data_IF_290685016963
#
_entry.id   IF_290685016963
#
_cell.length_a   1.000
_cell.length_b   1.000
_cell.length_c   1.000
_cell.angle_alpha   90.00
_cell.angle_beta   90.00
_cell.angle_gamma   90.00
#
_symmetry.space_group_name_H-M   'P 1'
#
loop_
_entity.id
_entity.type
_entity.pdbx_description
1 polymer ?
#
# COMPACT_ATOMS: atom_id res chain seq x y z
N UNK A 1 4.45 -4.37 19.18
CA UNK A 1 6.11 -4.83 18.53
C UNK A 1 5.54 -5.67 17.54
N UNK A 2 4.04 -5.57 16.79
CA UNK A 2 3.84 -6.23 15.72
C UNK A 2 3.31 -5.49 14.08
N UNK A 3 3.08 -4.52 14.62
CA UNK A 3 2.80 -3.61 13.33
C UNK A 3 4.22 -2.80 12.26
N UNK A 4 5.32 -3.28 13.52
CA UNK A 4 6.68 -3.02 12.32
C UNK A 4 7.25 -4.06 11.97
N UNK A 5 6.75 -5.26 12.53
CA UNK A 5 7.05 -6.52 11.49
C UNK A 5 6.67 -6.57 10.41
N UNK A 6 5.33 -6.40 10.18
CA UNK A 6 4.37 -6.22 8.80
C UNK A 6 5.23 -5.65 7.63
N UNK A 7 5.11 -4.71 8.35
CA UNK A 7 6.48 -3.25 7.30
C UNK A 7 7.39 -3.62 7.10
N UNK A 8 8.16 -4.32 7.47
CA UNK A 8 9.36 -5.03 7.23
C UNK A 8 9.68 -5.93 6.28
N UNK A 9 8.51 -6.82 5.97
CA UNK A 9 7.82 -8.10 5.46
C UNK A 9 7.51 -7.60 4.26
N UNK A 10 6.78 -6.29 4.57
CA UNK A 10 5.95 -6.21 2.73
C UNK A 10 7.47 -5.24 2.47
N UNK A 11 8.18 -4.32 3.09
CA UNK A 11 9.37 -4.05 2.25
C UNK A 11 10.29 -5.14 2.38
N UNK A 12 10.58 -5.63 2.21
CA UNK A 12 11.80 -6.93 2.20
C UNK A 12 11.21 -7.18 1.26
N UNK A 13 10.04 -8.18 0.98
CA UNK A 13 8.65 -8.70 -0.03
C UNK A 13 8.64 -7.45 -1.42
N UNK A 14 9.11 -6.43 -1.40
CA UNK A 14 8.83 -5.68 -2.22
C UNK A 14 10.38 -5.46 -3.09
N UNK A 15 11.64 -5.84 -2.26
CA UNK A 15 12.91 -6.34 -2.90
C UNK A 15 13.35 -7.77 -3.44
N UNK A 16 12.61 -8.37 -3.00
CA UNK A 16 12.48 -10.05 -2.92
C UNK A 16 12.59 -10.15 -4.17
N UNK A 17 11.12 -10.05 -5.48
CA UNK A 17 11.10 -11.03 -6.32
C UNK A 17 10.25 -9.72 -7.32
N UNK A 18 10.98 -9.46 -8.54
CA UNK A 18 10.24 -9.18 -9.96
C UNK A 18 9.41 -10.18 -10.58
N UNK A 19 9.17 -11.33 -9.99
CA UNK A 19 8.21 -12.24 -10.87
C UNK A 19 7.39 -12.49 -9.87
N UNK A 20 7.10 -12.91 -8.53
CA UNK A 20 6.08 -13.71 -7.70
C UNK A 20 5.00 -13.00 -7.11
N UNK A 21 4.08 -12.23 -7.96
CA UNK A 21 3.06 -11.29 -7.83
C UNK A 21 1.86 -11.66 -6.77
N UNK A 22 2.05 -13.20 -6.48
CA UNK A 22 0.75 -13.58 -5.87
C UNK A 22 1.09 -13.66 -4.47
N UNK A 23 2.32 -13.59 -4.00
CA UNK A 23 2.52 -13.33 -2.88
C UNK A 23 3.01 -12.08 -1.92
N UNK A 24 3.37 -11.32 -2.41
CA UNK A 24 3.33 -9.69 -2.73
C UNK A 24 1.67 -9.62 -2.50
N UNK A 25 0.61 -9.91 -3.11
CA UNK A 25 -0.70 -9.78 -3.11
C UNK A 25 -1.06 -9.80 -2.21
N UNK A 26 -1.18 -11.29 -1.48
CA UNK A 26 -1.61 -11.46 -0.63
C UNK A 26 -0.96 -10.88 0.86
N UNK A 27 0.32 -10.39 1.12
CA UNK A 27 0.68 -10.06 1.75
C UNK A 27 0.26 -8.68 2.45
N UNK A 28 0.03 -8.11 0.61
CA UNK A 28 -0.39 -6.57 0.85
C UNK A 28 -1.58 -6.39 1.75
N UNK A 29 -2.65 -7.37 1.16
CA UNK A 29 -4.39 -7.75 1.49
C UNK A 29 -4.15 -8.03 2.72
N UNK A 30 -3.44 -8.65 3.65
CA UNK A 30 -3.34 -9.16 5.13
C UNK A 30 -2.71 -7.83 5.69
N UNK A 31 -1.80 -6.82 5.11
CA UNK A 31 -1.34 -5.80 5.26
C UNK A 31 -2.59 -4.81 5.88
N UNK A 32 -3.38 -4.34 4.81
CA UNK A 32 -4.84 -3.92 4.66
C UNK A 32 -5.48 -4.28 5.79
N UNK A 33 -5.56 -5.47 5.77
CA UNK A 33 -6.92 -5.81 6.89
C UNK A 33 -6.51 -5.76 8.51
N UNK A 34 -5.17 -6.23 8.53
CA UNK A 34 -4.60 -6.10 9.90
C UNK A 34 -4.60 -4.61 10.55
N UNK A 35 -4.04 -3.23 9.24
CA UNK A 35 -3.66 -2.34 10.10
C UNK A 35 -4.44 -1.21 9.30
N UNK A 36 -5.78 -1.10 9.95
CA UNK A 36 -6.32 0.17 9.14
C UNK A 36 -6.00 1.78 9.77
N UNK A 37 -5.02 1.53 10.72
CA UNK A 37 -4.48 2.64 11.21
C UNK A 37 -3.08 3.31 10.02
N UNK A 38 -2.94 1.66 9.67
CA UNK A 38 -1.90 2.56 9.06
C UNK A 38 -1.92 3.19 7.93
N UNK A 39 -3.42 2.54 6.91
CA UNK A 39 -4.01 3.24 5.78
C UNK A 39 -4.33 4.52 6.37
N UNK A 40 -4.01 5.09 7.13
CA UNK A 40 -4.41 6.73 7.42
C UNK A 40 -3.00 7.38 7.16
N UNK A 41 -1.90 6.60 7.26
CA UNK A 41 -0.71 7.06 7.04
C UNK A 41 -0.03 7.20 5.78
N UNK A 42 1.42 7.44 5.65
CA UNK A 42 2.21 7.50 4.46
C UNK A 42 2.05 6.15 3.95
N UNK A 43 2.31 5.23 4.88
CA UNK A 43 2.71 4.03 4.15
C UNK A 43 1.06 3.01 3.60
N UNK A 44 0.38 3.65 4.07
CA UNK A 44 -0.99 3.25 3.56
C UNK A 44 -1.08 3.08 2.01
N UNK A 45 -0.37 4.98 1.75
CA UNK A 45 -0.45 5.19 -0.14
C UNK A 45 0.22 4.50 -0.65
N UNK A 46 1.55 3.98 0.24
CA UNK A 46 2.67 2.79 -0.10
C UNK A 46 2.15 1.67 -0.66
N UNK A 47 1.36 1.49 0.20
CA UNK A 47 0.54 0.21 0.30
C UNK A 47 -0.32 -0.69 -0.78
N UNK A 48 -1.16 0.91 -1.08
CA UNK A 48 -2.33 0.71 -2.62
C UNK A 48 -2.00 1.01 -3.11
N UNK A 49 -0.37 1.42 -3.61
CA UNK A 49 0.31 1.86 -4.91
C UNK A 49 0.97 0.50 -5.03
N UNK A 50 1.65 -0.41 -4.48
CA UNK A 50 1.98 -1.87 -4.69
C UNK A 50 1.05 -2.38 -5.00
N UNK A 51 0.00 -2.50 -4.32
CA UNK A 51 -1.69 -3.53 -4.44
C UNK A 51 -1.75 -2.85 -5.85
N UNK A 52 -2.04 -2.09 -6.51
CA UNK A 52 -1.84 -1.45 -7.95
C UNK A 52 -0.94 -1.95 -8.76
N UNK A 53 -0.11 -2.07 -8.30
CA UNK A 53 0.78 -2.82 -9.21
C UNK A 53 0.98 -4.77 -9.58
N UNK A 54 1.03 -5.21 -8.15
CA UNK A 54 0.16 -6.62 -8.28
C UNK A 54 -0.88 -6.74 -9.18
N UNK A 55 -1.71 -5.60 -9.20
CA UNK A 55 -3.48 -6.64 -9.65
C UNK A 55 -3.29 -6.28 -11.44
N UNK A 56 -2.10 -4.85 -11.68
CA UNK A 56 -2.12 -4.90 -12.80
C UNK A 56 -1.22 -6.24 -13.29
N UNK A 57 -0.43 -6.61 -12.73
CA UNK A 57 0.46 -8.07 -13.10
C UNK A 57 -0.23 -9.21 -12.91
N UNK A 58 -1.54 -9.45 -12.55
CA UNK A 58 -2.25 -10.15 -12.38
C UNK A 58 -3.19 -9.65 -13.68
N UNK A 59 -3.47 -8.67 -14.58
CA UNK A 59 -4.61 -9.01 -15.70
C UNK A 59 -5.98 -7.99 -14.68
N UNK A 60 -5.68 -8.05 -13.51
CA UNK A 60 -7.23 -7.09 -13.08
C UNK A 60 -6.66 -5.88 -13.23
N UNK A 61 -6.52 -5.31 -14.35
CA UNK A 61 -6.85 -3.62 -14.47
C UNK A 61 -7.68 -2.67 -13.80
N UNK A 62 -8.53 -3.18 -13.35
CA UNK A 62 -9.91 -2.12 -12.86
C UNK A 62 -9.57 -2.54 -11.34
N UNK A 63 -9.11 -3.60 -10.39
CA UNK A 63 -8.82 -3.28 -9.08
C UNK A 63 -7.27 -2.81 -9.34
N UNK A 64 -6.62 -2.52 -10.16
CA UNK A 64 -4.96 -1.95 -10.20
C UNK A 64 -5.28 -0.35 -9.93
N UNK A 65 -6.60 0.00 -11.26
CA UNK A 65 -7.30 1.68 -11.01
C UNK A 65 -7.64 2.00 -9.56
N UNK A 66 -8.58 1.06 -9.34
CA UNK A 66 -9.19 1.32 -7.89
C UNK A 66 -8.18 1.74 -6.66
N UNK A 67 -7.03 0.67 -6.77
CA UNK A 67 -6.25 0.74 -5.50
C UNK A 67 -5.57 1.96 -5.63
N UNK A 68 -4.54 2.95 -6.67
CA UNK A 68 -4.03 3.40 -7.47
C UNK A 68 -4.64 4.76 -7.00
N UNK A 69 -6.27 4.16 -7.23
CA UNK A 69 -7.01 5.87 -7.04
C UNK A 69 -7.08 6.18 -5.42
N UNK A 70 -7.01 5.30 -4.93
CA UNK A 70 -7.46 4.98 -2.98
C UNK A 70 -6.25 5.75 -2.60
N UNK A 71 -4.74 5.45 -3.15
CA UNK A 71 -3.58 5.72 -3.13
C UNK A 71 -3.09 7.34 -3.45
N UNK A 72 -3.56 8.02 -4.18
CA UNK A 72 -3.82 9.04 -4.96
C UNK A 72 -4.45 9.99 -3.77
N UNK A 73 -5.70 9.38 -3.85
CA UNK A 73 -6.63 10.00 -2.85
C UNK A 73 -6.28 10.86 -0.93
N UNK A 74 -5.14 9.30 -0.81
CA UNK A 74 -4.92 9.11 0.48
C UNK A 74 -3.69 9.90 0.86
N UNK A 75 -2.74 10.30 -0.30
CA UNK A 75 -1.46 10.34 -0.66
C UNK A 75 -2.00 13.06 -0.38
N UNK A 76 -3.55 12.55 -1.30
CA UNK A 76 -3.39 13.99 -1.56
C UNK A 76 -4.50 14.51 0.02
N UNK A 77 -4.87 13.55 0.86
CA UNK A 77 -5.24 14.15 2.02
C UNK A 77 -4.44 14.20 2.93
N UNK A 78 -3.68 13.44 2.96
CA UNK A 78 -1.60 13.34 3.88
C UNK A 78 -1.14 14.55 3.66
N UNK A 79 -0.83 15.14 1.96
CA UNK A 79 -0.34 16.28 2.03
C UNK A 79 -0.88 17.67 2.35
N UNK A 80 -2.71 17.88 2.20
CA UNK A 80 -3.50 18.29 2.56
C UNK A 80 -2.73 18.69 4.74
N UNK A 81 -3.11 17.55 5.03
CA UNK A 81 -2.99 17.40 6.53
C UNK A 81 -1.62 18.07 6.98
N UNK A 82 -0.68 17.55 6.28
CA UNK A 82 1.16 17.94 6.43
C UNK A 82 1.27 19.67 6.37
N UNK A 83 0.54 20.10 5.35
CA UNK A 83 0.27 21.81 5.45
C UNK A 83 -0.61 22.30 6.57
N UNK A 84 -1.77 21.69 6.70
CA UNK A 84 -2.49 22.15 7.86
C UNK A 84 -1.82 22.15 9.09
N UNK A 85 -0.73 21.31 9.77
CA UNK A 85 -0.05 21.17 11.02
C UNK A 85 0.83 21.73 11.43
N UNK A 86 1.21 23.01 10.25
CA UNK A 86 2.63 23.61 9.82
C UNK A 86 2.09 25.22 10.33
N UNK A 87 1.41 25.98 10.58
CA UNK A 87 1.10 26.65 10.78
C UNK A 87 1.13 27.67 11.96
#
# INVERSE_FOLDING_TARGET
>A
TGSDDIWLRAASLKEALPGDSGIVFKALLEARNTLPAALEAAEGAELLRNLGVAYRQRGDVSAAIAALEEAKALQTRLNVLRTADGA
#
